data_IF_691541793804
#
_entry.id   IF_691541793804
#
_cell.length_a   1.000
_cell.length_b   1.000
_cell.length_c   1.000
_cell.angle_alpha   90.00
_cell.angle_beta   90.00
_cell.angle_gamma   90.00
#
_symmetry.space_group_name_H-M   'P 1'
#
loop_
_entity.id
_entity.type
_entity.pdbx_description
1 polymer ?
#
# COMPACT_ATOMS: atom_id res chain seq x y z
N UNK A 1 -1.64 15.67 -2.06
CA UNK A 1 -1.68 15.06 -0.38
C UNK A 1 -2.70 15.96 0.05
N UNK A 2 -3.73 15.36 1.11
CA UNK A 2 -4.96 16.12 1.72
C UNK A 2 -5.94 15.50 1.43
N UNK A 3 -6.14 13.88 1.35
CA UNK A 3 -7.09 13.26 1.48
C UNK A 3 -7.60 12.66 2.82
N UNK A 4 -8.69 12.23 3.33
CA UNK A 4 -8.87 11.28 4.98
C UNK A 4 -7.70 10.32 4.66
N UNK A 5 -7.72 9.52 4.19
CA UNK A 5 -7.03 8.48 4.02
C UNK A 5 -5.14 8.82 4.51
N UNK A 6 -4.84 9.67 4.11
CA UNK A 6 -3.75 10.27 4.78
C UNK A 6 -3.18 9.87 5.95
N UNK A 7 -4.15 10.73 6.75
CA UNK A 7 -4.48 10.43 8.19
C UNK A 7 -4.57 9.43 8.82
N UNK A 8 -5.37 7.86 8.40
CA UNK A 8 -4.95 6.74 8.62
C UNK A 8 -3.65 6.44 8.41
N UNK A 9 -3.25 6.65 7.38
CA UNK A 9 -1.67 5.77 6.88
C UNK A 9 -0.77 6.42 8.07
N UNK A 10 -0.70 7.63 7.95
CA UNK A 10 0.18 8.24 9.10
C UNK A 10 -0.32 7.94 10.44
N UNK A 11 -1.26 7.87 11.14
CA UNK A 11 -1.55 7.48 12.26
C UNK A 11 -0.79 5.54 12.19
N UNK A 12 -1.45 4.83 11.16
CA UNK A 12 -0.97 3.75 11.54
C UNK A 12 0.74 3.21 11.39
N UNK A 13 1.81 3.90 10.42
CA UNK A 13 2.75 3.87 10.38
C UNK A 13 3.60 4.18 11.83
N UNK A 14 3.09 5.73 12.41
CA UNK A 14 3.77 6.26 13.65
C UNK A 14 2.88 4.95 14.94
N UNK A 15 2.39 4.12 14.92
CA UNK A 15 1.74 3.34 15.86
C UNK A 15 2.43 2.53 15.84
N UNK A 16 2.20 2.23 14.78
CA UNK A 16 3.02 0.50 14.36
C UNK A 16 4.75 0.55 14.84
N UNK A 17 5.46 1.54 14.44
CA UNK A 17 6.80 2.22 15.24
C UNK A 17 6.45 2.12 16.53
N UNK A 18 5.96 2.92 17.20
CA UNK A 18 6.04 3.04 18.32
C UNK A 18 5.70 1.68 19.39
N UNK A 19 4.91 0.57 18.61
CA UNK A 19 4.69 -0.66 19.66
C UNK A 19 5.78 -1.24 18.94
N UNK A 20 6.92 -0.76 18.41
CA UNK A 20 8.07 -2.03 17.90
C UNK A 20 7.71 -2.82 16.55
N UNK A 21 6.27 -2.75 15.97
CA UNK A 21 5.85 -3.67 15.39
C UNK A 21 6.35 -3.36 14.04
N UNK A 22 7.13 -2.35 13.57
CA UNK A 22 7.35 -1.86 12.17
C UNK A 22 8.70 -1.44 12.58
N UNK A 23 9.64 -2.77 12.18
CA UNK A 23 11.10 -2.52 12.76
C UNK A 23 11.52 -0.89 11.44
N UNK A 24 12.99 -0.77 11.95
CA UNK A 24 13.79 0.30 11.43
C UNK A 24 13.65 0.03 9.77
N UNK A 25 13.52 0.69 8.85
CA UNK A 25 13.78 0.01 7.37
C UNK A 25 12.99 -1.02 6.63
N UNK A 26 12.15 -1.50 7.74
CA UNK A 26 10.94 -3.01 7.32
C UNK A 26 9.89 -2.13 6.47
N UNK A 27 9.73 -3.19 5.38
CA UNK A 27 8.59 -2.85 4.30
C UNK A 27 7.53 -3.18 4.66
N UNK A 28 6.52 -2.04 4.62
CA UNK A 28 4.98 -1.68 4.59
C UNK A 28 4.27 -2.64 3.13
N UNK A 29 3.72 -3.36 3.63
CA UNK A 29 2.59 -4.39 2.45
C UNK A 29 1.24 -4.04 2.70
N UNK A 30 0.64 -3.78 1.93
CA UNK A 30 -0.76 -3.34 1.98
C UNK A 30 -1.42 -3.85 0.48
N UNK A 31 -2.71 -4.25 0.36
CA UNK A 31 -3.55 -5.01 -0.36
C UNK A 31 -4.61 -3.57 -0.65
N UNK A 32 -4.44 -2.83 -1.54
CA UNK A 32 -5.06 -1.74 -1.80
C UNK A 32 -5.52 -1.08 -3.27
N UNK A 33 -6.26 -1.16 -3.29
CA UNK A 33 -6.41 -0.08 -5.14
C UNK A 33 -7.18 1.32 -5.45
N UNK A 34 -6.48 2.17 -3.66
CA UNK A 34 -7.19 3.56 -3.72
C UNK A 34 -6.25 4.48 -2.77
N UNK A 35 -6.78 5.66 -2.48
CA UNK A 35 -5.94 6.47 -1.46
C UNK A 35 -5.21 6.27 -0.25
N UNK A 36 -5.84 4.51 0.06
CA UNK A 36 -4.44 4.51 1.55
C UNK A 36 -3.71 3.99 1.07
N UNK A 37 -3.20 3.83 -0.22
CA UNK A 37 -1.75 3.31 -0.81
C UNK A 37 -1.25 4.33 -0.67
N UNK A 38 -1.75 5.51 -1.47
CA UNK A 38 -0.89 7.07 -1.47
C UNK A 38 -0.80 7.34 -0.33
N UNK A 39 -1.01 7.70 0.98
CA UNK A 39 -0.92 7.56 2.19
C UNK A 39 -0.25 6.71 2.55
N UNK A 40 -0.24 5.56 2.74
CA UNK A 40 1.06 4.99 2.89
C UNK A 40 2.42 4.79 2.45
N UNK A 41 2.23 5.26 1.03
CA UNK A 41 3.90 5.55 0.17
C UNK A 41 4.25 7.10 0.50
N UNK A 42 3.33 8.21 0.56
CA UNK A 42 4.29 8.79 1.63
C UNK A 42 4.27 9.12 2.85
N UNK A 43 3.80 8.09 3.87
CA UNK A 43 4.46 7.64 5.36
C UNK A 43 5.54 7.24 5.26
N UNK A 44 5.80 6.40 4.62
CA UNK A 44 6.37 5.35 4.15
C UNK A 44 7.48 5.90 4.02
N UNK A 45 7.93 6.75 2.62
CA UNK A 45 8.75 7.72 2.20
C UNK A 45 9.29 8.44 3.22
N UNK A 46 8.52 8.84 3.92
CA UNK A 46 9.14 10.55 4.74
C UNK A 46 9.55 9.69 6.12
N UNK A 47 9.33 8.56 6.52
CA UNK A 47 9.81 7.59 7.49
C UNK A 47 10.52 6.65 7.52
N UNK A 48 11.50 6.14 6.30
CA UNK A 48 12.51 5.40 6.01
C UNK A 48 11.57 3.66 5.99
N UNK A 49 10.28 3.75 5.26
CA UNK A 49 9.85 2.41 5.60
C UNK A 49 9.46 2.21 3.66
N UNK A 50 10.01 0.82 3.20
CA UNK A 50 9.48 0.56 1.48
C UNK A 50 7.74 0.81 1.47
N UNK A 51 7.38 1.00 0.33
CA UNK A 51 6.02 0.40 0.61
C UNK A 51 5.54 -0.73 -0.68
N UNK A 52 4.91 -1.36 -0.77
CA UNK A 52 4.58 -2.60 -1.63
C UNK A 52 2.93 -2.09 -2.08
N UNK A 53 2.28 -1.73 -2.68
CA UNK A 53 0.56 -2.16 -3.04
C UNK A 53 0.61 -2.89 -3.65
N UNK A 54 -0.04 -3.79 -3.07
CA UNK A 54 -0.87 -5.31 -3.79
C UNK A 54 -2.08 -4.80 -4.75
N UNK A 55 -2.38 -4.83 -5.82
CA UNK A 55 -3.36 -4.54 -6.57
C UNK A 55 -3.86 -5.36 -7.42
N UNK A 56 -4.97 -5.12 -8.58
CA UNK A 56 -5.45 -5.88 -9.05
C UNK A 56 -5.72 -5.11 -10.88
N UNK A 57 -6.39 -5.58 -11.85
CA UNK A 57 -6.31 -4.63 -13.05
C UNK A 57 -7.02 -3.72 -13.01
N UNK A 58 -8.30 -3.48 -12.19
CA UNK A 58 -9.07 -2.86 -12.23
C UNK A 58 -8.76 -1.14 -11.17
N UNK A 59 -7.03 -1.33 -11.21
CA UNK A 59 -6.51 -0.23 -10.16
C UNK A 59 -6.55 1.04 -11.48
N UNK A 60 -7.00 2.43 -11.57
CA UNK A 60 -7.07 3.18 -12.33
C UNK A 60 -5.41 3.48 -12.62
N UNK A 61 -5.05 3.42 -13.58
CA UNK A 61 -4.13 4.46 -14.49
C UNK A 61 -2.76 5.18 -13.68
N UNK A 62 -3.93 6.76 -13.36
CA UNK A 62 -3.51 8.07 -12.57
C UNK A 62 -2.66 7.11 -11.29
N UNK A 63 -3.69 6.43 -10.66
CA UNK A 63 -3.49 6.19 -9.03
C UNK A 63 -2.20 5.44 -9.44
N UNK A 64 -2.05 4.30 -10.51
CA UNK A 64 -0.59 3.80 -10.02
C UNK A 64 0.65 4.71 -10.68
N UNK A 65 0.19 5.65 -11.35
CA UNK A 65 0.84 6.79 -11.73
C UNK A 65 1.89 7.30 -10.40
N UNK A 66 0.97 7.65 -9.95
CA UNK A 66 0.97 8.50 -8.24
C UNK A 66 1.62 7.67 -7.58
N UNK A 67 1.37 6.85 -7.45
CA UNK A 67 1.63 5.83 -5.91
C UNK A 67 3.35 5.37 -6.59
N UNK A 68 3.60 4.92 -8.39
CA UNK A 68 4.69 4.97 -8.51
C UNK A 68 5.80 6.10 -8.20
N UNK A 69 5.46 7.53 -8.72
CA UNK A 69 6.06 8.45 -8.58
C UNK A 69 6.71 8.93 -7.13
N UNK A 70 5.80 8.38 -6.24
CA UNK A 70 5.74 8.53 -4.85
C UNK A 70 7.08 7.26 -4.02
N UNK A 71 7.43 6.64 -5.02
CA UNK A 71 8.34 4.91 -4.66
C UNK A 71 7.84 4.40 -3.66
N UNK A 72 6.67 3.77 -4.36
CA UNK A 72 6.10 2.72 -3.77
C UNK A 72 6.06 1.73 -4.92
N UNK A 73 6.51 0.52 -4.36
CA UNK A 73 7.00 -0.61 -5.41
C UNK A 73 5.12 -1.15 -5.92
N UNK A 74 4.34 -1.82 -6.85
CA UNK A 74 3.32 -2.15 -7.31
C UNK A 74 3.95 -3.27 -8.08
N UNK A 75 2.85 -4.18 -6.84
CA UNK A 75 2.32 -5.72 -6.96
C UNK A 75 1.57 -6.33 -8.01
N UNK A 76 1.01 -6.26 -9.34
CA UNK A 76 -0.22 -6.66 -9.69
C UNK A 76 -0.69 -8.01 -10.03
N UNK A 77 -1.68 -8.84 -9.42
CA UNK A 77 -2.18 -9.90 -9.50
C UNK A 77 -2.55 -10.62 -11.06
N UNK A 78 -2.20 -11.18 -11.62
CA UNK A 78 -2.75 -11.43 -12.92
C UNK A 78 -3.70 -11.87 -13.24
N UNK A 79 -4.33 -12.50 -12.40
CA UNK A 79 -5.54 -13.40 -12.66
C UNK A 79 -6.70 -13.55 -11.14
N UNK A 80 -7.59 -13.77 -10.95
CA UNK A 80 -8.14 -13.48 -10.28
C UNK A 80 -8.41 -14.82 -9.98
N UNK A 81 -8.67 -15.56 -8.24
CA UNK A 81 -8.80 -16.44 -7.78
C UNK A 81 -10.02 -17.19 -8.00
N UNK A 82 -10.16 -18.41 -8.01
CA UNK A 82 -11.34 -19.49 -8.39
C UNK A 82 -12.51 -19.32 -7.68
N UNK A 83 -12.25 -18.86 -6.68
CA UNK A 83 -13.38 -18.61 -5.32
C UNK A 83 -13.45 -17.57 -4.78
N UNK A 84 -12.80 -16.79 -4.98
CA UNK A 84 -12.64 -15.62 -4.10
C UNK A 84 -12.20 -14.26 -4.48
N UNK A 85 -12.03 -14.68 -6.15
CA UNK A 85 -11.98 -13.57 -7.24
C UNK A 85 -10.41 -12.73 -7.10
N UNK A 86 -11.11 -11.29 -7.39
CA UNK A 86 -9.26 -10.14 -7.15
C UNK A 86 -9.14 -10.06 -5.64
N UNK A 87 -9.94 -10.58 -4.99
CA UNK A 87 -9.60 -9.99 -3.11
C UNK A 87 -8.58 -11.40 -2.58
N UNK A 88 -8.56 -12.44 -3.15
CA UNK A 88 -8.36 -13.41 -2.62
C UNK A 88 -7.11 -13.01 -3.45
N UNK A 89 -6.79 -13.30 -4.70
CA UNK A 89 -5.51 -12.93 -5.68
C UNK A 89 -4.91 -12.26 -4.99
N UNK A 90 -5.36 -11.02 -4.39
CA UNK A 90 -4.28 -10.18 -3.34
C UNK A 90 -3.97 -10.66 -2.03
N UNK A 91 -5.05 -11.38 -1.56
CA UNK A 91 -4.64 -11.56 -0.10
C UNK A 91 -3.91 -12.52 0.55
N UNK A 92 -3.37 -13.22 -0.91
CA UNK A 92 -2.57 -14.05 -0.92
C UNK A 92 -0.81 -13.42 -1.26
N UNK A 93 -0.71 -12.10 -1.74
CA UNK A 93 0.27 -11.69 -1.66
C UNK A 93 0.96 -11.15 -0.71
N UNK A 94 0.30 -10.80 0.46
CA UNK A 94 0.59 -10.18 1.90
C UNK A 94 0.55 -10.57 2.99
#
# INVERSE_FOLDING_TARGET
PGGIKDRTALHMVLAARRRGQLLPGARIIESTSGTLGLGLALAGAVHGHPVTVVTDPGMEPLMTGLLTAFGADIELVEAPHPVGGWQEARRRRV
#
